data_IF_987149696515
#
_entry.id   IF_987149696515
#
_cell.length_a   1.000
_cell.length_b   1.000
_cell.length_c   1.000
_cell.angle_alpha   90.00
_cell.angle_beta   90.00
_cell.angle_gamma   90.00
#
_symmetry.space_group_name_H-M   'P 1'
#
loop_
_entity.id
_entity.type
_entity.pdbx_description
1 polymer ?
#
# COMPACT_ATOMS: atom_id res chain seq x y z
N UNK A 1 -17.70 -13.50 8.07
CA UNK A 1 -16.80 -12.33 7.62
C UNK A 1 -15.71 -12.68 7.02
N UNK A 2 -15.70 -12.08 5.26
CA UNK A 2 -14.35 -12.18 4.87
C UNK A 2 -13.34 -11.32 5.17
N UNK A 3 -12.16 -12.19 4.34
CA UNK A 3 -10.92 -12.07 5.44
C UNK A 3 -10.12 -11.22 4.08
N UNK A 4 -9.40 -9.97 4.26
CA UNK A 4 -8.75 -9.17 2.79
C UNK A 4 -7.40 -9.09 3.39
N UNK A 5 -6.65 -8.93 2.08
CA UNK A 5 -5.33 -8.47 2.30
C UNK A 5 -5.56 -6.70 1.65
N UNK A 6 -5.49 -5.87 2.19
CA UNK A 6 -5.25 -4.41 2.17
C UNK A 6 -3.98 -4.02 1.40
N UNK A 7 -3.59 -3.56 0.55
CA UNK A 7 -2.22 -3.21 0.17
C UNK A 7 -1.56 -1.64 0.32
N UNK A 8 -0.89 -1.44 0.51
CA UNK A 8 -0.02 -0.17 -0.19
C UNK A 8 -0.13 -0.26 -1.52
N UNK A 9 0.91 0.70 -2.27
CA UNK A 9 1.27 0.95 -3.81
C UNK A 9 2.02 0.97 -3.88
N UNK A 10 3.17 2.12 -3.70
CA UNK A 10 4.52 2.45 -4.38
C UNK A 10 5.30 1.80 -2.93
N UNK A 11 6.15 0.52 -3.69
CA UNK A 11 6.89 0.19 -2.96
C UNK A 11 6.34 -1.45 -2.71
N UNK A 12 5.51 -1.56 -3.00
CA UNK A 12 4.72 -2.84 -2.25
C UNK A 12 3.98 -3.69 -3.83
N UNK A 13 3.18 -2.74 -4.53
CA UNK A 13 2.90 -3.16 -5.62
C UNK A 13 3.42 -3.31 -6.84
N UNK A 14 4.06 -1.85 -6.81
CA UNK A 14 4.88 -0.92 -7.37
C UNK A 14 6.19 -0.76 -7.65
N UNK A 15 7.24 -0.33 -8.41
CA UNK A 15 8.56 0.20 -8.17
C UNK A 15 8.17 1.55 -8.04
N UNK A 16 8.87 2.28 -7.12
CA UNK A 16 8.67 3.95 -7.48
C UNK A 16 10.23 4.35 -8.69
N UNK A 17 9.89 5.25 -9.30
CA UNK A 17 10.35 6.22 -10.48
C UNK A 17 11.57 6.78 -9.78
N UNK A 18 12.95 6.12 -10.21
CA UNK A 18 14.27 6.71 -9.58
C UNK A 18 14.77 7.66 -11.09
N UNK A 19 15.44 8.85 -10.55
CA UNK A 19 15.85 9.49 -11.24
C UNK A 19 17.05 9.70 -10.40
N UNK A 20 18.31 9.02 -11.46
CA UNK A 20 19.71 8.85 -10.74
C UNK A 20 21.08 10.54 -10.96
N UNK A 21 19.87 11.37 -11.73
CA UNK A 21 20.70 12.35 -12.29
C UNK A 21 20.44 13.48 -10.94
N UNK A 22 18.79 13.45 -11.18
CA UNK A 22 18.26 14.43 -9.98
C UNK A 22 17.88 13.75 -8.61
N UNK A 23 19.04 13.09 -8.25
CA UNK A 23 19.18 12.27 -7.10
C UNK A 23 17.90 12.44 -6.36
N UNK A 24 16.24 11.88 -6.92
CA UNK A 24 14.66 11.80 -6.47
C UNK A 24 14.48 10.57 -6.68
N UNK A 25 13.94 10.20 -5.68
CA UNK A 25 12.89 8.98 -6.20
C UNK A 25 11.60 9.63 -5.67
N UNK A 26 10.18 9.41 -6.91
CA UNK A 26 8.83 9.95 -6.93
C UNK A 26 8.29 8.55 -7.19
N UNK A 27 6.54 8.62 -6.46
CA UNK A 27 5.87 7.62 -7.29
C UNK A 27 5.46 8.22 -8.74
N UNK A 28 5.24 7.04 -9.27
CA UNK A 28 4.73 6.71 -10.36
C UNK A 28 3.77 7.97 -10.84
N UNK A 29 3.86 8.92 -12.03
CA UNK A 29 2.79 9.91 -12.60
C UNK A 29 2.41 9.58 -13.79
N UNK A 30 2.85 8.63 -14.63
CA UNK A 30 1.99 8.26 -15.55
C UNK A 30 1.97 6.52 -16.04
N UNK A 31 1.09 6.29 -16.44
CA UNK A 31 0.58 4.83 -16.91
C UNK A 31 1.85 3.85 -17.05
N UNK A 32 2.15 4.31 -18.18
CA UNK A 32 4.17 3.37 -18.76
C UNK A 32 5.13 3.65 -18.16
N UNK A 33 4.75 4.35 -17.01
CA UNK A 33 6.13 4.06 -15.76
C UNK A 33 5.69 2.73 -14.88
N UNK A 34 4.40 2.31 -14.84
CA UNK A 34 4.46 1.04 -14.10
C UNK A 34 4.83 -0.19 -13.82
N UNK A 35 5.43 -0.57 -13.33
CA UNK A 35 6.26 -1.78 -13.10
C UNK A 35 6.66 -2.37 -11.99
N UNK A 36 5.42 -3.63 -12.15
CA UNK A 36 5.19 -4.43 -11.18
C UNK A 36 6.32 -4.94 -10.41
N UNK A 37 6.65 -5.20 -8.85
CA UNK A 37 7.68 -5.00 -8.23
C UNK A 37 7.46 -7.31 -8.12
N UNK A 38 8.98 -7.74 -8.14
CA UNK A 38 9.21 -8.86 -8.06
C UNK A 38 8.15 -9.60 -7.50
N UNK A 39 7.48 -10.87 -7.60
CA UNK A 39 6.89 -11.68 -6.99
C UNK A 39 4.93 -11.32 -6.71
N UNK A 40 4.93 -9.64 -7.12
CA UNK A 40 3.90 -9.40 -7.03
C UNK A 40 2.64 -10.25 -7.42
N UNK A 41 2.46 -10.50 -8.57
CA UNK A 41 1.29 -11.23 -9.14
C UNK A 41 1.15 -12.76 -8.73
N UNK A 42 2.16 -13.10 -8.79
CA UNK A 42 2.30 -14.62 -7.80
C UNK A 42 1.72 -14.66 -6.41
N UNK A 43 2.24 -13.42 -5.98
CA UNK A 43 1.35 -13.39 -4.18
C UNK A 43 0.36 -13.14 -4.29
N UNK A 44 0.02 -11.36 -4.93
CA UNK A 44 -1.47 -11.47 -4.84
C UNK A 44 -2.79 -12.89 -5.39
N UNK A 45 -1.67 -13.39 -6.80
CA UNK A 45 -3.07 -14.69 -7.53
C UNK A 45 -3.21 -15.43 -5.99
N UNK A 46 -1.70 -15.54 -4.93
CA UNK A 46 -1.77 -17.17 -4.51
C UNK A 46 -3.07 -16.64 -3.22
N UNK A 47 -2.88 -15.13 -2.81
CA UNK A 47 -3.57 -14.69 -1.35
C UNK A 47 -5.34 -14.89 -1.74
N UNK A 48 -5.50 -14.44 -3.22
CA UNK A 48 -6.90 -14.23 -3.85
C UNK A 48 -7.57 -15.86 -4.43
N UNK A 49 -6.59 -16.61 -4.94
CA UNK A 49 -6.88 -18.20 -4.27
C UNK A 49 -7.41 -18.94 -2.99
N UNK A 50 -6.66 -18.45 -2.12
CA UNK A 50 -6.93 -18.54 -0.67
C UNK A 50 -8.22 -18.15 -0.21
N UNK A 51 -8.69 -17.49 -1.01
CA UNK A 51 -10.01 -16.78 -0.21
C UNK A 51 -10.33 -15.61 0.16
N UNK A 52 -9.00 -14.06 0.64
CA UNK A 52 -9.01 -13.28 0.66
C UNK A 52 -9.12 -12.19 -0.70
N UNK A 53 -9.95 -11.31 -0.11
CA UNK A 53 -10.15 -10.15 -0.55
C UNK A 53 -8.94 -9.10 -1.26
N UNK A 54 -9.13 -8.41 -1.78
CA UNK A 54 -7.81 -8.12 -2.13
C UNK A 54 -8.15 -6.40 -2.18
N UNK A 55 -7.68 -5.42 -1.64
CA UNK A 55 -7.61 -4.17 -1.54
C UNK A 55 -6.50 -3.50 -1.40
N UNK A 56 -6.88 -1.92 -2.28
CA UNK A 56 -5.40 -1.23 -1.79
C UNK A 56 -5.83 -0.15 -1.51
N UNK A 57 -4.95 0.55 -0.21
CA UNK A 57 -4.61 1.86 0.80
C UNK A 57 -3.63 2.53 0.03
N UNK A 58 -3.63 3.49 -0.90
CA UNK A 58 -2.52 4.20 -0.75
C UNK A 58 -2.58 5.83 -0.39
N UNK A 59 -1.34 6.43 0.04
CA UNK A 59 -0.87 7.88 0.73
C UNK A 59 -0.18 8.92 -0.95
N UNK A 60 -0.71 9.62 -1.53
CA UNK A 60 -0.64 10.07 -2.42
C UNK A 60 -0.80 11.89 -2.09
N UNK A 61 0.23 11.68 -1.58
CA UNK A 61 0.09 13.96 -1.29
C UNK A 61 0.40 14.63 -2.54
N UNK A 62 0.86 14.16 -3.41
CA UNK A 62 1.30 14.88 -4.32
C UNK A 62 0.60 15.94 -4.80
N UNK A 63 -1.02 15.72 -5.07
CA UNK A 63 -2.00 16.94 -5.48
C UNK A 63 -1.79 18.07 -3.97
N UNK A 64 -1.70 17.91 -2.90
CA UNK A 64 -1.66 18.56 -1.63
C UNK A 64 -0.14 19.43 -1.57
N UNK A 65 0.99 19.17 -2.47
CA UNK A 65 1.79 19.20 -2.90
C UNK A 65 3.19 20.50 -3.73
N UNK A 66 1.42 20.56 -4.68
CA UNK A 66 1.90 20.63 -6.07
C UNK A 66 2.65 19.91 -7.20
N UNK A 67 3.08 18.88 -6.32
CA UNK A 67 3.97 18.00 -7.58
C UNK A 67 3.13 16.91 -8.58
N UNK A 68 1.88 16.98 -8.07
CA UNK A 68 0.90 16.16 -9.42
C UNK A 68 -0.47 16.91 -9.48
N UNK A 69 -0.91 16.63 -10.79
CA UNK A 69 -2.50 16.61 -10.63
C UNK A 69 -3.21 15.13 -10.21
N UNK A 70 -4.52 16.14 -9.89
CA UNK A 70 -5.18 15.11 -8.70
C UNK A 70 -5.29 13.97 -9.85
N UNK A 71 -5.93 14.24 -11.05
CA UNK A 71 -6.34 13.11 -12.28
C UNK A 71 -5.04 12.28 -12.92
N UNK A 72 -3.87 13.08 -12.64
CA UNK A 72 -2.82 12.05 -12.77
C UNK A 72 -2.41 11.06 -12.12
N UNK A 73 -2.67 11.30 -10.34
CA UNK A 73 -2.83 9.96 -9.55
C UNK A 73 -3.75 9.17 -9.62
N UNK A 74 -4.99 9.63 -10.08
CA UNK A 74 -6.47 8.25 -10.78
C UNK A 74 -6.27 7.98 -11.65
N UNK A 75 -5.22 8.47 -12.86
CA UNK A 75 -5.13 7.83 -14.04
C UNK A 75 -4.10 6.41 -13.66
N UNK A 76 -3.02 7.08 -12.95
CA UNK A 76 -2.12 5.80 -12.77
C UNK A 76 -2.97 4.98 -11.39
N UNK A 77 -3.93 4.84 -11.04
CA UNK A 77 -4.44 4.23 -10.30
C UNK A 77 -5.16 3.23 -11.11
N UNK A 78 -6.16 3.74 -12.06
CA UNK A 78 -6.86 3.21 -12.98
C UNK A 78 -6.27 2.23 -13.54
N UNK A 79 -4.97 2.56 -14.35
CA UNK A 79 -4.47 1.53 -14.98
C UNK A 79 -3.70 0.49 -13.99
N UNK A 80 -3.33 0.84 -12.99
CA UNK A 80 -2.85 -0.28 -12.14
C UNK A 80 -3.87 -1.62 -11.92
N UNK A 81 -5.06 -1.00 -11.63
CA UNK A 81 -6.29 -1.96 -11.38
C UNK A 81 -6.61 -2.90 -12.57
N UNK A 82 -6.52 -1.70 -13.83
CA UNK A 82 -6.71 -2.52 -15.30
C UNK A 82 -5.88 -3.81 -15.33
N UNK A 83 -4.27 -3.65 -15.26
CA UNK A 83 -3.10 -4.08 -15.42
C UNK A 83 -3.32 -5.25 -14.40
N UNK A 84 -3.64 -5.27 -13.12
CA UNK A 84 -4.12 -6.41 -12.19
C UNK A 84 -4.93 -7.09 -12.78
N UNK A 85 -6.07 -6.83 -13.25
CA UNK A 85 -7.46 -7.63 -14.01
C UNK A 85 -6.89 -7.86 -15.10
N UNK A 86 -6.17 -7.64 -15.76
CA UNK A 86 -5.55 -8.10 -17.46
C UNK A 86 -4.50 -9.64 -16.80
N UNK A 87 -4.00 -9.10 -15.52
CA UNK A 87 -3.42 -10.80 -14.93
C UNK A 87 -4.29 -11.99 -13.86
N UNK A 88 -5.47 -11.47 -14.31
CA UNK A 88 -6.56 -12.44 -13.48
C UNK A 88 -6.77 -11.90 -12.01
N UNK A 89 -6.04 -10.79 -11.63
CA UNK A 89 -6.21 -10.32 -10.12
C UNK A 89 -7.12 -9.32 -10.32
N UNK A 90 -8.58 -9.35 -9.53
CA UNK A 90 -9.33 -8.49 -9.04
C UNK A 90 -8.89 -7.29 -7.72
N UNK A 91 -9.31 -6.55 -7.52
CA UNK A 91 -9.36 -5.62 -6.75
C UNK A 91 -10.47 -5.07 -6.64
N UNK A 92 -10.94 -5.50 -5.26
CA UNK A 92 -12.03 -5.31 -4.89
C UNK A 92 -12.35 -3.47 -4.25
N UNK A 93 -11.32 -2.97 -4.01
CA UNK A 93 -11.23 -1.65 -3.09
C UNK A 93 -10.16 -0.86 -3.38
N UNK A 94 -10.13 0.61 -4.31
CA UNK A 94 -8.95 1.27 -3.77
C UNK A 94 -9.13 2.55 -3.12
N UNK A 95 -8.92 2.84 -2.12
CA UNK A 95 -8.59 4.07 -1.21
C UNK A 95 -7.11 5.18 -1.67
N UNK A 96 -7.67 5.90 -1.87
CA UNK A 96 -6.27 7.03 -2.02
C UNK A 96 -6.66 7.88 -0.95
N UNK A 97 -5.51 8.59 -0.37
CA UNK A 97 -5.41 9.63 0.72
C UNK A 97 -4.33 10.74 -0.01
N UNK A 98 -5.43 11.84 -0.51
CA UNK A 98 -4.18 13.07 -1.20
C UNK A 98 -4.08 13.74 -0.09
N UNK A 99 -4.72 14.25 0.66
CA UNK A 99 -4.13 15.01 2.06
C UNK A 99 -2.56 14.67 2.31
N UNK A 100 -2.25 16.36 2.92
CA UNK A 100 -1.02 16.32 3.33
C UNK A 100 -0.95 17.22 4.30
N UNK A 101 -0.67 17.30 5.70
CA UNK A 101 -0.22 18.13 6.73
C UNK A 101 0.30 19.53 6.70
N UNK A 102 0.96 19.61 5.75
CA UNK A 102 1.81 21.15 5.70
C UNK A 102 1.59 21.23 4.05
N UNK A 103 1.22 20.79 3.37
CA UNK A 103 1.14 20.89 1.48
C UNK A 103 2.49 21.12 0.83
N UNK A 104 2.28 22.06 0.14
CA UNK A 104 3.60 22.35 -0.49
C UNK A 104 3.17 23.39 -1.62
N UNK A 105 4.56 24.56 -2.58
CA UNK A 105 3.97 25.42 -3.15
C UNK A 105 3.28 24.95 -4.50
N UNK A 106 2.09 25.57 -4.76
CA UNK A 106 1.27 25.52 -5.87
C UNK A 106 0.47 24.21 -5.40
N UNK A 107 0.17 23.57 -4.42
CA UNK A 107 -0.86 22.61 -4.35
C UNK A 107 -2.08 22.56 -3.84
N UNK A 108 -2.76 21.89 -3.72
CA UNK A 108 -4.15 22.01 -3.79
C UNK A 108 -4.74 22.29 -1.88
N UNK A 109 -4.81 23.40 -1.78
CA UNK A 109 -5.01 23.88 -0.41
C UNK A 109 -6.17 23.31 0.44
N UNK A 110 -7.55 22.77 -0.43
CA UNK A 110 -8.41 21.75 0.31
C UNK A 110 -7.94 20.32 0.44
N UNK A 111 -6.63 19.97 0.20
CA UNK A 111 -6.09 19.04 0.40
C UNK A 111 -4.63 18.92 1.86
N UNK A 112 -4.89 20.62 2.10
CA UNK A 112 -3.92 20.75 3.05
C UNK A 112 -4.43 20.62 4.67
N UNK A 113 -3.71 20.11 5.72
CA UNK A 113 -4.68 19.68 6.98
C UNK A 113 -4.66 18.51 7.47
N UNK A 114 -4.63 17.82 8.65
CA UNK A 114 -5.22 17.04 9.04
C UNK A 114 -6.68 16.49 8.77
N UNK A 115 -6.27 14.94 8.53
CA UNK A 115 -7.38 14.15 8.08
C UNK A 115 -7.38 12.69 9.08
N UNK A 116 -8.37 12.03 8.75
CA UNK A 116 -8.39 10.39 9.27
C UNK A 116 -8.01 9.33 8.59
N UNK A 117 -7.65 9.75 7.08
CA UNK A 117 -7.58 8.74 5.77
C UNK A 117 -5.98 8.37 5.96
N UNK A 118 -5.24 9.31 6.20
CA UNK A 118 -3.93 9.10 5.59
C UNK A 118 -2.98 8.39 6.75
N UNK A 119 -2.45 7.27 6.11
CA UNK A 119 -1.39 6.14 7.13
C UNK A 119 -0.16 6.92 7.62
N UNK A 120 -0.51 6.97 9.38
CA UNK A 120 -0.13 5.82 10.01
C UNK A 120 -1.78 5.73 10.49
N UNK A 121 -2.60 6.73 10.14
CA UNK A 121 -4.00 6.80 10.22
C UNK A 121 -4.70 5.65 9.50
N UNK A 122 -6.03 5.14 10.68
CA UNK A 122 -6.71 3.63 10.14
C UNK A 122 -7.56 4.16 8.92
N UNK A 123 -7.93 5.28 8.70
CA UNK A 123 -9.62 5.36 8.33
C UNK A 123 -9.30 5.44 6.95
N UNK A 124 -8.56 4.40 5.82
CA UNK A 124 -8.80 4.17 4.67
C UNK A 124 -9.45 2.47 4.98
N UNK A 125 -8.33 1.87 5.67
CA UNK A 125 -8.33 0.70 6.09
C UNK A 125 -9.65 0.08 6.56
N UNK A 126 -10.41 1.43 7.53
CA UNK A 126 -11.40 1.17 8.29
C UNK A 126 -12.78 1.24 7.06
N UNK A 127 -12.85 2.28 6.54
CA UNK A 127 -13.62 2.71 5.20
C UNK A 127 -13.76 0.94 4.39
N UNK A 128 -12.47 0.69 3.95
CA UNK A 128 -12.53 -0.82 2.95
C UNK A 128 -12.85 -1.65 3.80
N UNK A 129 -12.86 -2.21 4.90
CA UNK A 129 -13.45 -2.94 5.59
C UNK A 129 -14.94 -3.06 6.09
N UNK A 130 -15.17 -2.06 6.00
CA UNK A 130 -16.82 -1.46 6.33
C UNK A 130 -17.27 -1.66 4.88
N UNK A 131 -16.64 -1.52 3.41
CA UNK A 131 -17.47 -1.27 2.24
C UNK A 131 -17.42 -3.03 1.93
N UNK A 132 -16.59 -3.38 2.27
CA UNK A 132 -16.34 -4.75 2.09
C UNK A 132 -16.66 -6.24 2.65
N UNK A 133 -17.15 -5.46 4.24
CA UNK A 133 -17.76 -6.41 5.36
C UNK A 133 -16.49 -6.87 5.91
N UNK A 134 -15.51 -6.90 6.03
CA UNK A 134 -13.81 -7.41 6.34
C UNK A 134 -14.08 -7.67 8.43
N UNK A 135 -13.52 -8.99 8.07
CA UNK A 135 -13.05 -9.26 9.50
C UNK A 135 -11.91 -9.37 9.75
N UNK A 136 -11.61 -7.63 10.40
CA UNK A 136 -10.32 -6.86 10.67
C UNK A 136 -9.44 -7.95 11.56
N UNK A 137 -9.61 -8.65 12.27
CA UNK A 137 -8.47 -9.60 12.84
C UNK A 137 -7.69 -10.98 12.41
N UNK A 138 -8.41 -10.74 10.75
CA UNK A 138 -8.28 -11.96 10.43
C UNK A 138 -7.74 -11.31 9.31
N UNK A 139 -7.58 -9.94 9.02
CA UNK A 139 -7.53 -9.60 7.93
C UNK A 139 -5.68 -8.56 8.00
N UNK A 140 -5.72 -8.53 6.67
CA UNK A 140 -3.64 -7.95 6.59
C UNK A 140 -3.79 -6.51 5.99
N UNK A 141 -2.94 -6.06 6.41
CA UNK A 141 -2.13 -5.15 5.96
C UNK A 141 -0.93 -4.92 5.74
N UNK A 142 -0.71 -4.64 4.15
CA UNK A 142 0.88 -4.76 3.75
C UNK A 142 1.07 -3.81 2.90
N UNK A 143 2.58 -3.36 3.46
CA UNK A 143 2.98 -2.18 3.26
C UNK A 143 4.71 -2.35 2.97
N UNK A 144 5.42 -1.38 2.43
CA UNK A 144 6.85 -1.40 2.89
C UNK A 144 6.92 -0.36 3.93
N UNK A 145 6.02 0.13 4.61
CA UNK A 145 6.64 1.06 5.29
C UNK A 145 6.65 1.55 7.17
N UNK A 146 6.68 2.12 7.67
CA UNK A 146 6.48 1.98 9.32
C UNK A 146 4.89 2.21 9.47
N UNK A 147 4.35 3.41 8.48
CA UNK A 147 2.94 4.29 8.64
C UNK A 147 2.37 2.81 7.88
N UNK A 148 2.39 1.71 7.33
CA UNK A 148 1.91 0.61 6.88
C UNK A 148 1.38 -0.34 8.15
N UNK A 149 2.45 -0.65 8.83
CA UNK A 149 2.54 -0.98 10.21
C UNK A 149 1.70 -0.49 10.96
N UNK A 150 1.59 1.11 11.51
CA UNK A 150 1.29 1.67 12.37
C UNK A 150 -0.19 1.93 11.80
N UNK A 151 -0.64 1.93 10.81
CA UNK A 151 -2.00 1.99 10.54
C UNK A 151 -3.06 0.85 10.46
N UNK A 152 -2.19 -0.79 10.54
CA UNK A 152 -2.74 -2.35 10.75
C UNK A 152 -2.88 -1.56 12.05
N UNK A 153 -1.82 -1.62 13.10
CA UNK A 153 -2.01 -1.82 14.79
C UNK A 153 -3.71 -1.21 15.07
N UNK A 154 -3.79 0.53 14.71
CA UNK A 154 -4.49 1.26 14.93
C UNK A 154 -5.84 0.83 14.38
N UNK A 155 -5.94 -0.16 13.30
CA UNK A 155 -7.30 -0.66 12.57
C UNK A 155 -7.29 -2.33 13.26
N UNK A 156 -6.24 -2.26 14.16
CA UNK A 156 -6.38 -4.12 14.55
C UNK A 156 -6.82 -5.29 13.76
N UNK A 157 -5.45 -4.99 12.64
CA UNK A 157 -5.61 -5.81 11.57
C UNK A 157 -3.87 -6.50 11.76
N UNK A 158 -3.62 -7.85 11.27
CA UNK A 158 -2.28 -8.45 11.46
C UNK A 158 -1.44 -7.18 9.91
N UNK A 159 -0.15 -6.87 10.41
CA UNK A 159 1.01 -6.29 9.52
C UNK A 159 1.43 -7.00 9.07
N UNK A 160 2.04 -7.14 7.65
CA UNK A 160 2.66 -7.40 6.60
C UNK A 160 4.10 -6.48 6.00
N UNK A 161 5.19 -6.68 6.36
CA UNK A 161 6.45 -5.79 5.98
C UNK A 161 7.06 -6.48 4.43
N UNK A 162 6.99 -5.56 3.58
CA UNK A 162 8.27 -5.69 2.38
C UNK A 162 9.30 -5.05 2.87
N UNK A 163 10.21 -5.98 3.14
CA UNK A 163 11.53 -5.59 3.58
C UNK A 163 12.49 -6.27 3.00
N UNK A 164 13.15 -5.36 1.72
CA UNK A 164 14.31 -6.22 1.40
C UNK A 164 15.47 -4.86 1.44
N UNK A 165 16.91 -5.47 2.50
CA UNK A 165 17.76 -4.83 3.04
C UNK A 165 18.55 -4.40 1.79
N UNK A 166 18.40 -4.60 0.50
CA UNK A 166 19.32 -4.05 -0.55
C UNK A 166 18.72 -3.20 -1.33
N UNK A 167 17.19 -2.75 -0.93
CA UNK A 167 16.18 -1.59 -1.83
C UNK A 167 16.11 -0.53 -0.34
N UNK A 168 16.82 -0.43 0.79
CA UNK A 168 16.42 0.24 1.84
C UNK A 168 16.94 1.39 1.76
N UNK A 169 16.83 2.28 0.94
CA UNK A 169 17.63 3.45 0.19
C UNK A 169 17.05 4.28 1.72
N UNK A 170 15.80 4.27 1.70
CA UNK A 170 15.35 5.67 2.33
C UNK A 170 13.92 5.00 3.71
N UNK A 171 14.58 3.42 4.29
CA UNK A 171 13.90 2.89 5.53
C UNK A 171 13.84 3.59 6.69
N UNK A 172 13.08 4.00 7.17
CA UNK A 172 13.83 4.74 8.65
C UNK A 172 13.48 3.37 9.72
N UNK A 173 12.95 2.23 9.11
CA UNK A 173 12.71 0.74 10.30
C UNK A 173 14.31 0.72 10.70
N UNK A 174 15.26 1.58 10.31
CA UNK A 174 16.83 1.14 10.81
C UNK A 174 17.02 2.09 11.95
N UNK A 175 15.93 2.55 12.66
CA UNK A 175 15.86 3.53 13.85
C UNK A 175 14.63 3.52 14.41
N UNK A 176 13.36 3.05 13.69
CA UNK A 176 12.14 2.97 14.82
C UNK A 176 12.46 1.97 16.05
N UNK A 177 12.43 2.14 17.32
CA UNK A 177 11.95 1.34 18.49
C UNK A 177 10.93 0.79 18.40
N UNK A 178 11.05 -0.93 18.47
CA UNK A 178 9.61 -1.55 18.64
C UNK A 178 8.50 -1.71 17.69
N UNK A 179 9.01 -1.40 16.11
CA UNK A 179 7.96 -1.83 15.40
C UNK A 179 8.34 -3.30 15.11
N UNK A 180 7.33 -4.30 15.36
CA UNK A 180 7.07 -5.73 14.92
C UNK A 180 5.82 -5.76 14.40
N UNK A 181 6.27 -6.18 13.32
CA UNK A 181 4.87 -6.54 12.06
C UNK A 181 5.12 -8.10 12.37
N UNK A 182 3.48 -8.36 12.57
CA UNK A 182 3.39 -9.75 12.02
C UNK A 182 4.16 -11.01 11.42
N UNK A 183 4.31 -10.39 10.10
CA UNK A 183 5.20 -11.24 8.87
C UNK A 183 5.84 -10.32 8.65
N UNK A 184 7.38 -10.70 7.68
CA UNK A 184 7.75 -9.81 6.63
C UNK A 184 8.23 -10.89 5.67
N UNK A 185 9.35 -10.77 4.50
CA UNK A 185 9.72 -11.04 3.47
C UNK A 185 9.86 -9.81 2.57
N UNK A 186 11.11 -10.37 1.70
CA UNK A 186 11.69 -9.21 1.04
C UNK A 186 10.66 -8.93 -0.49
N UNK A 187 9.73 -10.14 -0.37
CA UNK A 187 8.77 -10.35 -1.96
C UNK A 187 7.65 -10.32 -1.39
N UNK A 188 6.48 -10.10 -2.26
CA UNK A 188 5.30 -10.46 -1.61
C UNK A 188 4.65 -11.95 -1.74
N UNK A 189 5.23 -12.42 -2.98
CA UNK A 189 5.44 -14.22 -3.05
C UNK A 189 5.53 -14.65 -1.62
N UNK A 190 6.82 -14.45 -1.20
CA UNK A 190 7.23 -14.97 0.03
C UNK A 190 6.49 -14.57 1.16
N UNK A 191 6.14 -13.02 1.28
CA UNK A 191 5.11 -12.55 2.20
C UNK A 191 3.89 -13.52 2.34
N UNK A 192 2.76 -13.49 1.29
CA UNK A 192 2.00 -14.53 1.05
C UNK A 192 2.16 -16.05 1.42
N UNK A 193 3.36 -16.35 1.37
CA UNK A 193 3.49 -17.78 1.81
C UNK A 193 3.46 -17.87 3.74
N UNK A 194 4.08 -16.33 4.18
CA UNK A 194 3.79 -16.43 5.76
C UNK A 194 2.71 -16.30 5.83
N UNK A 195 2.05 -15.34 5.10
CA UNK A 195 0.36 -15.17 5.59
C UNK A 195 -0.74 -16.30 6.15
N UNK A 196 -0.28 -17.17 4.62
CA UNK A 196 -0.96 -18.40 4.36
C UNK A 196 -1.00 -19.40 5.59
N UNK A 197 0.69 -19.42 6.02
CA UNK A 197 1.29 -20.55 7.01
C UNK A 197 0.48 -19.84 7.88
N UNK A 198 0.32 -18.57 8.49
CA UNK A 198 -0.55 -18.29 9.66
C UNK A 198 -1.57 -18.75 10.13
N UNK A 199 -2.82 -18.19 8.71
CA UNK A 199 -3.80 -18.93 8.51
C UNK A 199 -4.68 -20.23 8.74
N UNK A 200 -3.57 -20.97 8.78
CA UNK A 200 -3.58 -22.35 9.12
C UNK A 200 -3.05 -22.62 10.66
N UNK A 201 -2.60 -21.92 11.42
CA UNK A 201 -2.09 -22.19 12.76
C UNK A 201 -3.96 -22.50 13.35
N UNK A 202 -4.33 -23.59 14.42
CA UNK A 202 -5.60 -23.43 14.93
C UNK A 202 -5.21 -22.63 15.78
#
# INVERSE_FOLDING_TARGET
MPRGIILDRDGTLIDVVRDADLGVITPEFHPDQLRFLPGVLEGLSRLAQAGYLLAIATNQPGAAKGQLARAAIERVNHALVARLRESGIEIASLQTCLHHPEGGPGGDATLVGPCECRKPKAGMLLRIATDLELDLTNSWMVGDSIADVEAAGAARMKSGLLFDPRRCELCPLRTGPNLHPDASAPTLDALATAILNDSRSP
#
